data_IF_854764859406
#
_entry.id   IF_854764859406
#
_cell.length_a   1.000
_cell.length_b   1.000
_cell.length_c   1.000
_cell.angle_alpha   90.00
_cell.angle_beta   90.00
_cell.angle_gamma   90.00
#
_symmetry.space_group_name_H-M   'P 1'
#
loop_
_entity.id
_entity.type
_entity.pdbx_description
1 polymer ?
#
# COMPACT_ATOMS: atom_id res chain seq x y z
N UNK A 1 -29.20 15.54 -3.55
CA UNK A 1 -28.69 15.83 -2.35
C UNK A 1 -28.07 14.90 -1.93
N UNK A 2 -26.68 14.70 -2.50
CA UNK A 2 -26.05 13.09 -2.13
C UNK A 2 -24.83 13.14 -0.74
N UNK A 3 -25.50 12.54 -0.32
CA UNK A 3 -24.47 12.41 1.12
C UNK A 3 -23.37 11.21 0.42
N UNK A 4 -22.30 11.31 0.85
CA UNK A 4 -21.23 10.74 0.62
C UNK A 4 -20.82 9.23 1.19
N UNK A 5 -21.83 8.12 1.02
CA UNK A 5 -22.29 7.25 1.95
C UNK A 5 -21.08 6.45 2.14
N UNK A 6 -19.95 6.51 2.11
CA UNK A 6 -18.35 5.62 2.44
C UNK A 6 -17.71 6.91 3.12
N UNK A 7 -17.97 7.74 3.50
CA UNK A 7 -17.15 8.67 4.26
C UNK A 7 -17.68 8.96 5.55
N UNK A 8 -18.72 8.76 6.06
CA UNK A 8 -19.08 8.70 7.19
C UNK A 8 -20.02 7.93 8.32
N UNK A 9 -19.26 6.38 7.43
CA UNK A 9 -19.27 5.09 8.71
C UNK A 9 -18.21 5.56 9.73
N UNK A 10 -16.93 6.81 9.36
CA UNK A 10 -16.90 7.27 10.27
C UNK A 10 -17.14 8.28 11.52
N UNK A 11 -18.63 8.04 11.77
CA UNK A 11 -18.95 8.74 13.11
C UNK A 11 -18.32 7.74 14.19
N UNK A 12 -16.74 8.46 14.78
CA UNK A 12 -16.86 7.45 15.97
C UNK A 12 -18.07 7.37 16.33
N UNK A 13 -18.15 5.83 17.24
CA UNK A 13 -19.66 6.07 17.97
C UNK A 13 -18.79 6.43 19.12
N UNK A 14 -20.04 7.58 19.18
CA UNK A 14 -20.70 8.61 20.57
C UNK A 14 -19.98 8.04 21.79
N UNK A 15 -18.81 7.81 22.20
CA UNK A 15 -18.00 7.70 23.19
C UNK A 15 -19.16 7.01 24.08
N UNK A 16 -19.13 5.54 24.52
CA UNK A 16 -19.27 5.12 25.81
C UNK A 16 -18.04 4.86 26.38
N UNK A 17 -18.03 5.85 27.21
CA UNK A 17 -17.39 5.85 28.33
C UNK A 17 -17.73 4.46 28.93
N UNK A 18 -16.43 3.84 28.57
CA UNK A 18 -16.53 2.15 28.86
C UNK A 18 -15.88 2.27 30.27
N UNK A 19 -17.23 1.42 31.39
CA UNK A 19 -16.38 1.56 32.65
C UNK A 19 -15.53 0.11 32.42
N UNK A 20 -14.70 0.01 32.46
CA UNK A 20 -14.03 -0.89 32.67
C UNK A 20 -14.25 -2.27 33.40
N UNK A 21 -15.42 -2.59 32.89
CA UNK A 21 -15.52 -4.08 34.10
C UNK A 21 -14.74 -4.83 33.96
N UNK A 22 -13.42 -4.76 34.79
CA UNK A 22 -12.69 -6.41 34.60
C UNK A 22 -13.25 -7.39 35.07
N UNK A 23 -13.27 -8.00 34.00
CA UNK A 23 -13.62 -10.13 33.83
C UNK A 23 -12.52 -10.38 33.76
N UNK A 24 -11.73 -11.52 34.22
CA UNK A 24 -10.98 -12.28 33.70
C UNK A 24 -10.79 -13.10 32.57
N UNK A 25 -12.47 -12.75 32.14
CA UNK A 25 -12.87 -13.81 30.83
C UNK A 25 -12.03 -13.16 30.22
N UNK A 26 -11.83 -11.61 29.83
CA UNK A 26 -11.23 -10.83 28.60
C UNK A 26 -9.62 -11.79 28.41
N UNK A 27 -8.72 -11.70 29.51
CA UNK A 27 -7.48 -11.69 29.14
C UNK A 27 -7.38 -13.25 28.33
N UNK A 28 -8.06 -14.06 28.60
CA UNK A 28 -8.20 -15.43 27.88
C UNK A 28 -8.45 -14.88 26.48
N UNK A 29 -9.57 -14.51 25.92
CA UNK A 29 -10.01 -13.76 24.41
C UNK A 29 -8.36 -12.96 23.97
N UNK A 30 -8.54 -12.50 24.99
CA UNK A 30 -6.81 -11.76 24.33
C UNK A 30 -5.65 -12.73 23.74
N UNK A 31 -5.29 -13.48 25.04
CA UNK A 31 -4.59 -14.71 24.80
C UNK A 31 -4.55 -15.74 23.70
N UNK A 32 -5.99 -16.17 23.58
CA UNK A 32 -6.11 -16.61 21.88
C UNK A 32 -6.14 -15.92 20.80
N UNK A 33 -7.12 -14.11 20.50
CA UNK A 33 -6.24 -13.55 19.53
C UNK A 33 -5.15 -13.21 18.87
N UNK A 34 -3.72 -13.19 20.14
CA UNK A 34 -2.72 -13.36 20.09
C UNK A 34 -1.82 -14.48 19.54
N UNK A 35 -2.35 -15.81 20.16
CA UNK A 35 -1.77 -16.97 19.46
C UNK A 35 -1.78 -17.40 17.87
N UNK A 36 -3.83 -16.31 18.01
CA UNK A 36 -4.19 -16.30 16.37
C UNK A 36 -3.70 -16.62 15.53
N UNK A 37 -3.68 -14.67 16.03
CA UNK A 37 -1.80 -13.95 14.78
C UNK A 37 -0.68 -14.55 15.08
N UNK A 38 -0.34 -14.63 15.54
CA UNK A 38 1.03 -15.38 15.52
C UNK A 38 1.32 -16.56 14.88
N UNK A 39 0.19 -17.48 14.80
CA UNK A 39 -0.07 -18.51 14.06
C UNK A 39 -0.23 -18.36 12.81
N UNK A 40 -1.06 -17.58 12.41
CA UNK A 40 -1.26 -17.19 11.04
C UNK A 40 -0.31 -16.15 10.25
N UNK A 41 0.84 -15.43 10.84
CA UNK A 41 1.97 -14.97 10.30
C UNK A 41 3.07 -15.86 10.34
N UNK A 42 3.04 -16.51 11.06
CA UNK A 42 4.44 -18.08 11.03
C UNK A 42 3.52 -19.06 9.76
N UNK A 43 2.25 -19.02 9.30
CA UNK A 43 2.25 -20.23 8.47
C UNK A 43 2.34 -19.45 7.46
N UNK A 44 2.25 -17.55 6.87
CA UNK A 44 2.37 -17.44 5.65
C UNK A 44 4.01 -16.68 5.89
N UNK A 45 4.61 -17.21 6.93
CA UNK A 45 5.98 -16.80 6.49
C UNK A 45 6.57 -17.99 5.90
N UNK A 46 6.44 -19.19 6.35
CA UNK A 46 6.44 -20.42 5.79
C UNK A 46 6.17 -20.33 4.21
N UNK A 47 4.78 -20.06 3.73
CA UNK A 47 4.40 -20.30 2.59
C UNK A 47 5.03 -19.26 1.37
N UNK A 48 5.62 -18.10 2.19
CA UNK A 48 6.10 -17.36 1.59
C UNK A 48 7.74 -17.90 1.26
N UNK A 49 8.65 -18.50 2.51
CA UNK A 49 9.67 -19.23 2.45
C UNK A 49 9.76 -20.12 1.32
N UNK A 50 8.57 -20.79 0.83
CA UNK A 50 9.12 -21.75 -0.04
C UNK A 50 8.44 -21.12 -1.08
N UNK A 51 7.30 -20.33 -1.41
CA UNK A 51 7.13 -19.50 -2.95
C UNK A 51 8.74 -19.20 -3.06
N UNK A 52 9.27 -18.71 -2.47
CA UNK A 52 10.62 -17.60 -2.46
C UNK A 52 11.77 -18.27 -3.15
N UNK A 53 11.83 -19.69 -2.40
CA UNK A 53 12.65 -20.56 -2.73
C UNK A 53 12.69 -21.02 -4.47
N UNK A 54 11.47 -21.34 -4.61
CA UNK A 54 10.74 -21.41 -5.92
C UNK A 54 11.45 -20.40 -7.00
N UNK A 55 11.12 -19.50 -6.49
CA UNK A 55 10.90 -18.16 -7.38
C UNK A 55 13.29 -17.74 -7.72
N UNK A 56 13.40 -18.31 -6.65
CA UNK A 56 14.77 -18.09 -6.81
C UNK A 56 15.53 -19.32 -7.57
N UNK A 57 15.27 -20.57 -7.44
CA UNK A 57 15.36 -21.57 -8.10
C UNK A 57 14.83 -21.34 -9.73
N UNK A 58 14.04 -20.64 -10.16
CA UNK A 58 13.38 -20.43 -11.65
C UNK A 58 14.08 -19.29 -12.07
N UNK A 59 14.52 -18.32 -11.23
CA UNK A 59 15.11 -17.13 -11.82
C UNK A 59 17.17 -17.52 -11.97
N UNK A 60 17.38 -18.19 -10.66
CA UNK A 60 19.08 -18.79 -10.61
C UNK A 60 19.28 -19.65 -11.28
N UNK A 61 18.53 -20.47 -11.41
CA UNK A 61 18.81 -22.13 -11.81
C UNK A 61 19.49 -22.59 -10.27
N UNK A 62 19.32 -21.93 -9.31
CA UNK A 62 20.57 -22.27 -8.09
C UNK A 62 19.40 -22.47 -7.20
N UNK A 63 19.20 -23.92 -6.05
CA UNK A 63 18.36 -24.20 -4.74
C UNK A 63 19.28 -23.16 -3.81
N UNK A 64 19.17 -22.33 -3.35
CA UNK A 64 19.21 -22.21 -1.70
C UNK A 64 17.93 -21.43 -1.24
N UNK A 65 18.25 -22.55 0.25
CA UNK A 65 16.83 -22.30 1.11
C UNK A 65 17.09 -20.67 2.02
N UNK A 66 16.24 -20.29 1.39
CA UNK A 66 16.06 -18.51 1.56
C UNK A 66 15.37 -18.24 2.81
N UNK A 67 15.90 -18.32 4.18
CA UNK A 67 15.71 -18.19 5.40
C UNK A 67 15.32 -16.79 5.79
N UNK A 68 15.72 -15.37 5.46
CA UNK A 68 15.57 -14.13 5.06
C UNK A 68 14.82 -13.61 4.36
N UNK A 69 13.75 -13.97 4.11
CA UNK A 69 12.65 -13.74 2.64
C UNK A 69 12.78 -12.48 2.04
N UNK A 70 12.50 -11.60 3.42
CA UNK A 70 12.62 -9.91 2.46
C UNK A 70 13.22 -9.46 1.88
N UNK A 71 14.93 -9.51 2.82
CA UNK A 71 16.10 -9.01 2.78
C UNK A 71 16.59 -9.70 1.19
N UNK A 72 16.73 -10.96 1.38
CA UNK A 72 17.10 -11.60 0.00
C UNK A 72 16.69 -11.41 -1.26
N UNK A 73 15.22 -10.96 -1.15
CA UNK A 73 13.91 -11.05 -2.11
C UNK A 73 14.00 -9.74 -2.84
N UNK A 74 14.21 -8.93 -1.72
CA UNK A 74 14.80 -7.94 -1.97
C UNK A 74 15.91 -7.71 -2.90
N UNK A 75 17.05 -8.11 -2.81
CA UNK A 75 18.33 -7.81 -2.94
C UNK A 75 18.25 -8.57 -4.76
N UNK A 76 17.39 -9.90 -4.53
CA UNK A 76 17.74 -10.12 -6.04
C UNK A 76 16.44 -9.06 -6.95
N UNK A 77 15.36 -9.24 -6.60
CA UNK A 77 14.49 -8.36 -7.11
C UNK A 77 15.16 -6.87 -7.69
N UNK A 78 15.89 -6.77 -6.69
CA UNK A 78 16.86 -4.98 -7.40
C UNK A 78 17.58 -5.30 -8.08
N UNK A 79 18.65 -6.52 -7.99
CA UNK A 79 19.68 -6.89 -8.60
C UNK A 79 18.92 -6.96 -10.48
N UNK A 80 17.97 -7.37 -10.31
CA UNK A 80 16.84 -7.92 -11.67
C UNK A 80 16.71 -6.56 -12.23
N UNK A 81 15.96 -5.74 -11.41
CA UNK A 81 15.01 -4.70 -11.84
C UNK A 81 16.57 -3.63 -12.01
N UNK A 82 17.69 -3.81 -11.59
CA UNK A 82 18.52 -2.98 -12.04
C UNK A 82 19.29 -3.35 -13.44
N UNK A 83 19.33 -4.67 -13.63
CA UNK A 83 19.59 -5.31 -15.06
C UNK A 83 18.64 -5.34 -16.22
N UNK A 84 16.68 -4.74 -15.43
CA UNK A 84 16.09 -4.80 -16.30
C UNK A 84 15.87 -4.81 -17.60
N UNK A 85 17.11 -3.95 -18.99
CA UNK A 85 17.74 -3.68 -19.62
C UNK A 85 17.68 -5.00 -20.19
N UNK A 86 18.09 -5.71 -20.19
CA UNK A 86 19.04 -7.38 -20.32
C UNK A 86 17.80 -8.46 -20.07
N UNK A 87 17.43 -8.36 -19.26
CA UNK A 87 16.01 -9.36 -18.64
C UNK A 87 14.94 -9.46 -19.48
N UNK A 88 14.49 -10.47 -19.57
CA UNK A 88 13.05 -10.99 -20.16
C UNK A 88 11.85 -10.26 -19.44
N UNK A 89 10.87 -9.77 -20.36
CA UNK A 89 10.13 -9.39 -20.28
C UNK A 89 9.04 -10.21 -18.91
N UNK A 90 8.83 -11.13 -18.91
CA UNK A 90 8.15 -11.99 -18.49
C UNK A 90 9.04 -12.54 -16.98
N UNK A 91 10.54 -12.65 -16.90
CA UNK A 91 10.95 -12.56 -16.23
C UNK A 91 10.71 -11.22 -14.72
N UNK A 92 10.79 -9.81 -15.47
CA UNK A 92 10.37 -8.71 -14.97
C UNK A 92 8.86 -8.57 -14.22
N UNK A 93 8.10 -9.43 -15.33
CA UNK A 93 6.27 -9.54 -14.49
C UNK A 93 6.45 -10.19 -13.32
N UNK A 94 6.84 -11.44 -13.12
CA UNK A 94 7.25 -12.37 -12.34
C UNK A 94 8.24 -11.75 -11.39
N UNK A 95 9.00 -11.15 -11.28
CA UNK A 95 9.68 -10.37 -10.23
C UNK A 95 9.28 -9.06 -9.84
N UNK A 96 8.34 -8.00 -10.22
CA UNK A 96 7.66 -7.19 -9.77
C UNK A 96 6.44 -8.06 -8.91
N UNK A 97 5.59 -9.18 -9.43
CA UNK A 97 4.68 -9.16 -9.00
C UNK A 97 5.14 -10.10 -7.35
N UNK A 98 6.02 -10.84 -7.24
CA UNK A 98 6.77 -11.58 -6.52
C UNK A 98 7.38 -10.41 -5.02
N UNK A 99 7.84 -9.81 -5.51
CA UNK A 99 8.35 -7.94 -4.56
C UNK A 99 7.05 -7.62 -4.70
N UNK A 100 5.56 -7.33 -5.05
CA UNK A 100 4.45 -7.10 -4.61
C UNK A 100 3.83 -7.76 -3.83
N UNK A 101 3.93 -9.10 -3.51
CA UNK A 101 3.52 -10.10 -2.33
C UNK A 101 4.52 -9.78 -1.31
N UNK A 102 5.78 -9.73 -1.45
CA UNK A 102 6.59 -9.47 -0.03
C UNK A 102 6.52 -8.34 0.70
N UNK A 103 6.17 -7.49 -0.20
CA UNK A 103 5.88 -6.19 0.37
C UNK A 103 4.89 -5.95 0.78
N UNK A 104 3.62 -6.44 0.17
CA UNK A 104 2.34 -6.20 0.75
C UNK A 104 2.24 -7.36 2.04
N UNK A 105 3.17 -8.50 2.00
CA UNK A 105 2.87 -9.72 3.39
C UNK A 105 3.62 -8.96 4.43
N UNK A 106 4.87 -8.38 4.12
CA UNK A 106 6.04 -7.93 5.46
C UNK A 106 5.08 -6.88 6.04
N UNK A 107 5.00 -6.09 5.07
CA UNK A 107 5.05 -4.08 5.69
C UNK A 107 3.50 -4.09 6.07
N UNK A 108 2.54 -4.59 5.13
CA UNK A 108 1.14 -4.54 5.89
C UNK A 108 0.52 -5.58 6.50
N UNK A 109 1.00 -6.88 6.06
CA UNK A 109 0.43 -7.86 7.43
C UNK A 109 1.19 -8.71 8.47
N UNK A 110 2.25 -8.07 8.49
CA UNK A 110 3.29 -8.44 9.99
C UNK A 110 3.47 -6.81 10.29
N UNK A 111 4.07 -6.64 10.05
CA UNK A 111 4.05 -4.83 10.79
C UNK A 111 2.93 -4.28 11.08
N UNK A 112 1.89 -4.13 10.35
CA UNK A 112 0.94 -3.66 11.18
C UNK A 112 0.23 -4.01 11.84
N UNK A 113 0.05 -5.54 11.62
CA UNK A 113 -0.65 -6.11 12.83
C UNK A 113 0.19 -6.11 14.04
N UNK A 114 1.55 -6.17 14.31
CA UNK A 114 2.52 -6.24 15.46
C UNK A 114 2.16 -4.81 15.80
N UNK A 115 2.04 -3.59 15.30
CA UNK A 115 1.90 -2.29 16.17
C UNK A 115 0.43 -1.83 16.76
N UNK A 116 -0.44 -2.64 16.26
CA UNK A 116 -2.15 -2.75 16.53
C UNK A 116 -1.99 -3.86 17.72
N UNK A 117 -1.40 -4.84 17.50
CA UNK A 117 -1.48 -5.95 18.88
C UNK A 117 -0.21 -5.15 20.19
N UNK A 118 0.01 -4.54 19.62
CA UNK A 118 1.40 -3.96 20.77
C UNK A 118 0.04 -3.31 21.70
N UNK A 119 -0.30 -2.25 20.97
CA UNK A 119 -1.30 -0.90 21.25
C UNK A 119 -2.86 -1.48 22.17
N UNK A 120 -2.86 -2.94 21.54
CA UNK A 120 -4.29 -3.34 22.17
C UNK A 120 -3.40 -3.85 23.80
N UNK A 121 -2.12 -4.62 23.65
CA UNK A 121 -1.41 -4.91 25.25
C UNK A 121 -1.42 -3.62 25.80
N UNK A 122 -0.98 -2.47 25.73
CA UNK A 122 -0.91 -1.17 26.41
C UNK A 122 -2.82 -0.71 26.62
N UNK A 123 -3.63 -1.40 26.59
CA UNK A 123 -5.02 -1.19 26.97
C UNK A 123 -5.64 -0.38 25.38
N UNK A 124 -5.11 -0.02 24.37
CA UNK A 124 -6.09 0.93 23.97
C UNK A 124 -6.82 -0.04 22.46
N UNK A 125 -7.75 -0.07 22.62
CA UNK A 125 -8.67 -0.56 21.63
C UNK A 125 -8.96 0.07 20.26
N UNK A 126 -7.52 -0.24 19.75
CA UNK A 126 -7.24 0.25 17.87
C UNK A 126 -8.20 -0.81 17.34
N UNK A 127 -8.90 -0.46 15.76
CA UNK A 127 -9.22 -1.15 15.07
C UNK A 127 -7.83 -1.89 14.43
N UNK A 128 -8.46 -3.09 13.46
CA UNK A 128 -7.78 -4.04 12.38
C UNK A 128 -6.99 -2.98 11.76
N UNK A 129 -5.37 -3.40 11.48
CA UNK A 129 -4.61 -2.41 10.64
C UNK A 129 -5.00 -2.69 9.28
N UNK A 130 -5.50 -3.83 8.74
CA UNK A 130 -6.09 -4.52 7.40
C UNK A 130 -7.36 -5.13 7.23
N UNK A 131 -8.74 -4.28 6.44
CA UNK A 131 -9.71 -4.79 6.37
C UNK A 131 -10.27 -5.58 5.29
N UNK A 132 -10.22 -7.03 5.10
CA UNK A 132 -10.18 -7.79 4.32
C UNK A 132 -10.38 -7.01 2.45
N UNK A 133 -8.98 -7.11 2.47
CA UNK A 133 -8.31 -6.49 1.24
C UNK A 133 -8.97 -6.92 -0.12
N UNK A 134 -8.99 -8.35 0.04
CA UNK A 134 -9.94 -9.17 -1.05
C UNK A 134 -11.11 -9.29 -1.56
N UNK A 135 -11.70 -8.09 -0.24
CA UNK A 135 -13.64 -8.12 -0.94
C UNK A 135 -13.72 -7.10 -1.43
N UNK A 136 -12.30 -6.43 -1.36
CA UNK A 136 -12.53 -4.70 -2.34
C UNK A 136 -13.45 -4.50 -4.03
N UNK A 137 -14.58 -4.06 -3.86
CA UNK A 137 -14.87 -3.45 -4.75
C UNK A 137 -14.07 -2.77 -6.14
N UNK A 138 -13.55 -1.86 -5.80
CA UNK A 138 -12.27 -1.43 -6.74
C UNK A 138 -10.91 -0.67 -6.33
N UNK A 139 -9.91 -0.50 -7.26
CA UNK A 139 -8.70 -0.09 -6.92
C UNK A 139 -8.56 1.05 -5.74
N UNK A 140 -9.21 1.48 -5.51
CA UNK A 140 -9.61 2.76 -4.54
C UNK A 140 -9.93 1.93 -2.93
N UNK A 141 -11.08 1.48 -3.22
CA UNK A 141 -11.04 0.48 -2.11
C UNK A 141 -10.45 -0.56 -1.38
N UNK A 142 -9.55 -1.32 -2.44
CA UNK A 142 -8.40 -2.40 -2.21
C UNK A 142 -7.33 -0.91 -1.29
N UNK A 143 -6.94 -0.01 -1.65
CA UNK A 143 -6.03 1.09 -1.56
C UNK A 143 -6.41 1.18 0.60
N UNK A 144 -7.74 1.67 0.22
CA UNK A 144 -8.32 2.60 1.33
C UNK A 144 -8.62 1.11 2.75
N UNK A 145 -8.20 -0.48 1.97
CA UNK A 145 -8.21 -1.77 3.20
C UNK A 145 -7.09 -2.17 3.23
N UNK A 146 -5.85 -1.74 2.63
CA UNK A 146 -4.81 -2.08 3.36
C UNK A 146 -3.93 -0.74 3.94
N UNK A 147 -4.59 0.16 3.91
CA UNK A 147 -3.90 1.65 4.36
C UNK A 147 -4.77 2.25 5.21
N UNK A 148 -4.98 1.53 6.03
CA UNK A 148 -6.71 2.10 6.60
C UNK A 148 -6.53 3.20 7.68
N UNK A 149 -5.06 3.14 8.57
CA UNK A 149 -4.56 4.18 8.91
C UNK A 149 -4.10 5.15 8.18
N UNK A 150 -3.18 4.98 8.12
CA UNK A 150 -2.55 6.13 6.71
C UNK A 150 -3.55 6.87 5.81
N UNK A 151 -4.82 6.29 5.60
CA UNK A 151 -6.10 7.11 4.95
C UNK A 151 -7.06 8.22 6.05
N UNK A 152 -6.82 7.63 7.34
CA UNK A 152 -7.41 8.55 8.15
C UNK A 152 -6.97 9.94 8.35
N UNK A 153 -5.05 9.62 8.56
CA UNK A 153 -4.00 10.53 8.51
C UNK A 153 -4.53 11.67 7.24
N UNK A 154 -4.72 11.03 6.09
CA UNK A 154 -4.50 11.54 4.29
C UNK A 154 -6.07 12.39 4.97
N UNK A 155 -7.07 12.22 5.20
CA UNK A 155 -8.17 12.62 5.32
C UNK A 155 -7.94 13.80 5.63
N UNK A 156 -8.08 13.37 7.25
CA UNK A 156 -8.15 14.27 8.28
C UNK A 156 -6.70 15.95 8.50
N UNK A 157 -5.39 15.45 7.80
CA UNK A 157 -4.79 17.01 7.88
C UNK A 157 -4.81 16.97 6.55
N UNK A 158 -4.93 16.07 5.02
CA UNK A 158 -4.77 16.96 3.82
C UNK A 158 -5.76 17.07 3.40
N UNK A 159 -6.87 16.55 3.06
CA UNK A 159 -8.10 16.18 2.47
C UNK A 159 -9.20 17.21 3.18
N UNK A 160 -9.32 17.35 3.88
CA UNK A 160 -10.40 18.56 4.66
C UNK A 160 -9.89 20.08 4.85
N UNK A 161 -8.53 20.13 4.91
CA UNK A 161 -8.03 21.37 4.89
C UNK A 161 -7.54 21.73 3.30
N UNK A 162 -7.47 21.22 1.99
CA UNK A 162 -7.73 21.77 0.77
C UNK A 162 -8.66 22.10 0.67
N UNK A 163 -10.15 20.82 0.63
CA UNK A 163 -11.29 21.05 0.79
C UNK A 163 -11.71 22.48 0.78
N UNK A 164 -11.42 22.76 2.12
CA UNK A 164 -11.73 23.92 2.57
C UNK A 164 -11.25 25.22 1.90
N UNK A 165 -10.06 25.21 1.71
CA UNK A 165 -9.21 26.09 0.84
C UNK A 165 -9.82 26.28 -0.60
N UNK A 166 -9.99 24.88 -1.09
CA UNK A 166 -10.70 25.09 -2.80
C UNK A 166 -12.18 25.71 -2.88
N UNK A 167 -13.02 25.54 -1.10
CA UNK A 167 -14.34 25.95 -1.35
C UNK A 167 -14.18 27.83 -1.83
N UNK A 168 -12.80 28.14 -1.41
CA UNK A 168 -13.24 29.99 -1.46
C UNK A 168 -13.19 30.22 -3.41
N UNK A 169 -13.21 28.96 -4.26
CA UNK A 169 -12.93 29.12 -5.75
C UNK A 169 -13.84 28.70 -5.60
N UNK A 170 -14.16 29.58 -7.72
CA UNK A 170 -15.44 29.64 -8.13
C UNK A 170 -15.45 27.78 -9.01
N UNK A 171 -15.35 26.95 -8.07
CA UNK A 171 -15.16 25.70 -9.25
C UNK A 171 -16.37 24.68 -8.64
N UNK A 172 -16.31 23.85 -9.77
CA UNK A 172 -17.59 22.73 -9.50
C UNK A 172 -17.32 21.91 -8.40
N UNK A 173 -18.30 21.64 -7.69
CA UNK A 173 -18.08 20.54 -6.50
C UNK A 173 -17.18 19.26 -6.70
N UNK A 174 -17.53 18.89 -8.18
CA UNK A 174 -16.78 17.43 -8.33
C UNK A 174 -15.36 17.56 -8.79
N UNK A 175 -14.82 19.13 -8.89
CA UNK A 175 -13.72 19.08 -9.60
C UNK A 175 -13.05 19.99 -8.35
N UNK A 176 -13.50 20.27 -6.89
CA UNK A 176 -12.86 20.63 -5.90
C UNK A 176 -12.49 19.16 -4.99
N UNK A 177 -13.57 18.44 -5.15
CA UNK A 177 -13.22 17.12 -4.58
C UNK A 177 -11.78 16.23 -5.56
N UNK A 178 -12.24 16.18 -6.41
CA UNK A 178 -11.00 15.10 -7.56
C UNK A 178 -9.45 16.62 -7.04
N UNK A 179 -9.65 17.88 -6.91
CA UNK A 179 -7.85 18.24 -6.51
C UNK A 179 -7.95 18.39 -5.50
N UNK A 180 -8.37 18.38 -4.19
CA UNK A 180 -8.36 18.20 -3.02
C UNK A 180 -7.82 16.31 -2.58
N UNK A 181 -8.58 15.88 -3.25
CA UNK A 181 -8.11 14.71 -3.39
C UNK A 181 -6.47 14.19 -3.89
N UNK A 182 -6.69 14.49 -5.00
CA UNK A 182 -5.59 14.29 -5.80
C UNK A 182 -4.00 15.53 -4.79
N UNK A 183 -4.45 16.18 -4.13
CA UNK A 183 -3.44 17.30 -3.34
C UNK A 183 -3.26 15.84 -2.45
N UNK A 184 -4.28 15.46 -1.59
CA UNK A 184 -3.83 15.09 -0.16
C UNK A 184 -3.28 13.55 -0.28
N UNK A 185 -3.44 13.01 -1.28
CA UNK A 185 -2.94 12.08 -1.72
C UNK A 185 -1.01 11.71 -1.94
N UNK A 186 -1.14 12.86 -3.02
CA UNK A 186 0.70 13.21 -3.68
C UNK A 186 0.82 14.15 -2.67
N UNK A 187 0.53 15.19 -1.63
CA UNK A 187 1.37 15.96 -0.85
C UNK A 187 1.27 15.38 0.56
N UNK A 188 0.52 14.53 0.83
CA UNK A 188 -0.11 13.60 2.34
C UNK A 188 1.12 12.64 2.59
N UNK A 189 1.27 11.90 1.40
CA UNK A 189 1.92 10.88 1.06
C UNK A 189 3.46 11.04 0.63
N UNK A 190 3.65 12.05 0.38
CA UNK A 190 5.53 12.28 0.16
C UNK A 190 5.68 12.94 1.27
N UNK A 191 4.53 13.48 2.37
CA UNK A 191 5.14 13.27 3.40
C UNK A 191 5.15 12.64 4.76
N UNK A 192 4.51 11.66 4.59
CA UNK A 192 4.27 10.58 5.12
C UNK A 192 5.94 9.78 4.87
N UNK A 193 6.43 9.78 3.54
CA UNK A 193 7.29 9.17 3.56
C UNK A 193 8.19 9.74 3.58
N UNK A 194 8.16 11.06 3.76
CA UNK A 194 9.53 12.34 4.33
C UNK A 194 10.09 11.76 5.61
N UNK A 195 8.69 11.59 6.27
CA UNK A 195 9.03 11.57 7.97
C UNK A 195 9.29 9.80 7.88
N UNK A 196 9.06 8.95 7.27
CA UNK A 196 9.21 7.76 7.56
C UNK A 196 11.19 7.70 7.35
N UNK A 197 11.35 8.15 6.66
CA UNK A 197 12.85 8.42 6.20
C UNK A 197 13.37 9.79 6.67
N UNK A 198 13.10 10.25 7.69
CA UNK A 198 13.42 11.74 8.70
C UNK A 198 15.45 11.48 9.18
N UNK A 199 15.82 10.23 9.22
CA UNK A 199 16.97 9.62 9.31
C UNK A 199 18.05 9.74 8.07
N UNK A 200 17.61 10.48 6.93
CA UNK A 200 18.45 11.21 5.95
C UNK A 200 18.70 12.34 6.05
N UNK A 201 17.63 13.01 6.43
CA UNK A 201 17.78 14.43 6.69
C UNK A 201 18.90 14.80 7.95
N UNK A 202 18.88 13.86 9.08
CA UNK A 202 20.69 13.96 9.62
C UNK A 202 21.41 13.40 9.01
N UNK A 203 21.50 12.29 7.83
CA UNK A 203 22.68 11.96 7.19
C UNK A 203 22.92 12.85 5.79
N UNK A 204 22.55 13.80 5.14
CA UNK A 204 22.51 14.21 4.49
C UNK A 204 22.35 15.47 3.85
N UNK A 205 21.33 16.35 5.31
CA UNK A 205 20.88 17.73 5.12
C UNK A 205 19.57 17.72 4.82
N UNK A 206 18.92 18.76 5.14
CA UNK A 206 17.54 18.92 5.33
C UNK A 206 17.01 18.87 3.12
N UNK A 207 17.66 19.66 2.76
CA UNK A 207 17.63 20.13 1.56
C UNK A 207 17.90 18.69 0.29
N UNK A 208 18.69 18.37 0.93
CA UNK A 208 19.34 16.96 0.06
C UNK A 208 18.20 15.72 0.24
N UNK A 209 17.71 15.78 1.89
CA UNK A 209 16.52 15.06 2.04
C UNK A 209 15.55 14.53 1.13
N UNK A 210 15.15 16.08 0.97
CA UNK A 210 13.89 16.58 -0.02
C UNK A 210 14.38 16.34 -1.04
N UNK A 211 15.14 16.71 -1.45
CA UNK A 211 15.51 16.44 -3.17
C UNK A 211 15.52 14.86 -3.61
N UNK A 212 16.02 14.30 -2.72
CA UNK A 212 16.48 12.36 -2.77
C UNK A 212 14.76 11.79 -2.74
N UNK A 213 13.97 12.36 -1.84
CA UNK A 213 12.60 12.19 -1.47
C UNK A 213 11.84 12.58 -2.28
N UNK A 214 12.07 13.47 -3.07
CA UNK A 214 11.02 14.19 -3.99
C UNK A 214 11.05 13.35 -5.34
N UNK A 215 12.77 12.97 -5.55
CA UNK A 215 12.32 11.97 -6.94
C UNK A 215 12.39 10.91 -6.93
N UNK A 216 12.40 9.98 -5.61
CA UNK A 216 12.10 8.98 -5.19
C UNK A 216 10.04 8.50 -5.09
N UNK A 217 9.76 9.53 -4.05
CA UNK A 217 8.56 9.51 -3.57
C UNK A 217 7.24 10.38 -4.85
N UNK A 218 7.86 10.94 -5.57
CA UNK A 218 6.61 11.81 -6.07
C UNK A 218 5.99 11.04 -7.77
N UNK A 219 6.74 10.98 -8.22
CA UNK A 219 6.40 9.80 -9.83
C UNK A 219 5.32 8.75 -8.81
N UNK A 220 5.79 7.96 -7.83
CA UNK A 220 5.15 6.75 -7.54
C UNK A 220 3.76 7.59 -6.73
N UNK A 221 3.42 8.81 -6.34
CA UNK A 221 2.65 8.98 -5.57
C UNK A 221 1.31 9.99 -6.73
N UNK A 222 1.81 10.55 -7.70
CA UNK A 222 1.14 11.18 -8.45
C UNK A 222 0.22 10.26 -9.00
N UNK A 223 1.24 8.69 -9.73
CA UNK A 223 0.47 7.78 -10.23
C UNK A 223 -0.40 7.20 -9.39
N UNK A 224 -0.26 6.59 -8.28
CA UNK A 224 -1.18 6.20 -7.15
C UNK A 224 -2.70 7.04 -7.30
N UNK A 225 -2.16 8.33 -7.09
CA UNK A 225 -2.89 9.29 -7.17
C UNK A 225 -4.02 9.58 -8.15
N UNK A 226 -3.50 9.32 -9.47
CA UNK A 226 -4.33 9.46 -10.39
C UNK A 226 -5.06 7.78 -10.38
N UNK A 227 -4.67 6.73 -10.02
CA UNK A 227 -5.05 5.45 -10.52
C UNK A 227 -6.06 5.67 -9.18
N UNK A 228 -6.43 6.03 -7.94
CA UNK A 228 -7.26 5.98 -7.00
C UNK A 228 -8.40 6.78 -7.39
N UNK A 229 -8.09 7.80 -7.81
CA UNK A 229 -9.16 8.91 -8.48
C UNK A 229 -9.76 8.48 -9.47
N UNK A 230 -8.93 8.00 -10.65
CA UNK A 230 -10.02 7.89 -11.85
C UNK A 230 -10.43 6.11 -11.35
N UNK A 231 -10.07 5.56 -10.38
CA UNK A 231 -10.89 4.42 -9.95
C UNK A 231 -12.73 4.60 -9.18
N UNK A 232 -12.47 6.11 -8.06
CA UNK A 232 -13.83 6.18 -7.13
C UNK A 232 -14.45 6.75 -8.59
N UNK A 233 -14.21 7.27 -9.42
CA UNK A 233 -15.02 7.80 -10.93
C UNK A 233 -15.36 7.07 -11.33
N UNK A 234 -14.92 5.70 -11.92
CA UNK A 234 -15.62 4.71 -12.45
C UNK A 234 -16.88 3.95 -11.23
N UNK A 235 -16.42 3.92 -9.92
CA UNK A 235 -16.85 2.77 -8.92
C UNK A 235 -18.56 3.54 -8.80
N UNK A 236 -18.30 5.53 -8.78
CA UNK A 236 -19.84 5.96 -8.50
C UNK A 236 -20.61 5.46 -10.26
N UNK A 237 -20.29 4.63 -10.83
CA UNK A 237 -21.23 4.30 -11.58
C UNK A 237 -21.48 3.24 -12.25
N UNK A 238 -21.23 1.95 -11.57
CA UNK A 238 -21.43 0.95 -11.27
C UNK A 238 -21.32 0.03 -9.23
N UNK A 239 -22.68 0.57 -9.24
CA UNK A 239 -23.45 0.29 -7.90
C UNK A 239 -23.58 -1.28 -7.45
N UNK A 240 -23.42 -2.08 -8.86
CA UNK A 240 -24.98 -3.46 -8.33
C UNK A 240 -23.82 -4.55 -9.16
N UNK A 241 -22.34 -4.50 -8.92
CA UNK A 241 -21.65 -6.10 -8.90
C UNK A 241 -21.24 -6.77 -8.02
N UNK A 242 -21.46 -8.45 -7.72
CA UNK A 242 -20.61 -9.63 -6.92
C UNK A 242 -19.25 -9.14 -7.45
N UNK A 243 -18.49 -9.32 -6.09
CA UNK A 243 -16.89 -9.48 -6.37
C UNK A 243 -16.70 -10.71 -6.87
N UNK A 244 -16.17 -10.51 -8.50
CA UNK A 244 -15.52 -11.62 -9.36
C UNK A 244 -14.31 -11.70 -8.62
N UNK A 245 -13.34 -13.04 -8.28
CA UNK A 245 -12.09 -13.59 -8.73
C UNK A 245 -11.13 -12.98 -9.27
N UNK A 246 -11.63 -12.71 -10.70
CA UNK A 246 -10.90 -12.03 -11.52
C UNK A 246 -10.62 -10.63 -11.75
N UNK A 247 -11.34 -9.80 -10.69
CA UNK A 247 -11.41 -8.54 -10.19
C UNK A 247 -10.44 -8.25 -9.10
N UNK A 248 -10.13 -9.01 -8.23
CA UNK A 248 -8.84 -9.16 -7.19
C UNK A 248 -7.97 -9.59 -7.83
N UNK A 249 -7.92 -10.02 -8.82
CA UNK A 249 -6.24 -10.15 -9.41
C UNK A 249 -6.00 -9.06 -10.17
N UNK A 250 -7.19 -8.22 -10.94
CA UNK A 250 -6.74 -7.33 -11.78
C UNK A 250 -6.55 -5.95 -10.47
N UNK A 251 -7.09 -5.69 -9.77
CA UNK A 251 -6.56 -4.83 -8.87
C UNK A 251 -5.15 -4.80 -8.47
N UNK A 252 -4.84 -6.38 -7.77
CA UNK A 252 -3.09 -6.46 -7.44
C UNK A 252 -2.47 -6.57 -8.63
N UNK A 253 -3.01 -7.24 -9.60
CA UNK A 253 -2.04 -7.04 -10.99
C UNK A 253 -1.49 -5.43 -11.36
N UNK A 254 -2.52 -4.25 -10.83
CA UNK A 254 -2.95 -2.71 -10.86
C UNK A 254 -1.70 -2.06 -9.93
N UNK A 255 -1.96 -2.76 -8.42
CA UNK A 255 -0.66 -2.53 -7.52
C UNK A 255 0.52 -2.54 -8.21
N UNK A 256 0.93 -4.44 -8.05
CA UNK A 256 2.18 -4.49 -8.55
C UNK A 256 2.77 -3.78 -9.67
N UNK A 257 2.27 -2.88 -10.39
CA UNK A 257 2.49 -2.56 -11.99
C UNK A 257 3.10 -1.19 -11.32
N UNK A 258 2.46 -0.57 -9.84
CA UNK A 258 2.80 0.78 -9.61
C UNK A 258 3.68 0.28 -8.57
N UNK A 259 4.06 -0.34 -8.22
CA UNK A 259 5.13 -0.62 -7.47
C UNK A 259 6.43 0.04 -7.24
N UNK A 260 6.65 -0.49 -8.90
CA UNK A 260 8.20 -0.47 -9.49
C UNK A 260 8.36 1.36 -9.39
N UNK A 261 7.47 2.05 -9.57
CA UNK A 261 8.16 3.52 -9.56
C UNK A 261 8.13 3.89 -8.02
N UNK A 262 8.30 3.10 -7.06
CA UNK A 262 9.00 3.13 -5.67
C UNK A 262 9.95 2.74 -5.94
N UNK A 263 10.67 2.73 -6.79
CA UNK A 263 12.15 2.31 -7.16
C UNK A 263 12.89 3.11 -8.07
N UNK A 264 12.02 4.67 -8.61
CA UNK A 264 12.79 5.50 -9.37
C UNK A 264 13.81 5.47 -9.56
N UNK A 265 14.72 5.55 -8.78
CA UNK A 265 16.14 5.29 -8.64
C UNK A 265 17.20 4.54 -9.48
N UNK A 266 16.45 3.49 -9.13
CA UNK A 266 17.12 2.07 -9.84
C UNK A 266 16.50 2.19 -11.55
N UNK A 267 15.53 2.48 -11.69
CA UNK A 267 15.05 2.17 -13.06
C UNK A 267 15.71 3.48 -14.16
N UNK A 268 16.28 4.76 -13.07
CA UNK A 268 17.25 5.47 -13.68
C UNK A 268 16.19 6.68 -14.05
N UNK A 269 16.19 7.79 -15.62
CA UNK A 269 15.45 8.75 -15.82
C UNK A 269 14.08 8.90 -15.83
N UNK A 270 13.41 9.51 -16.39
CA UNK A 270 11.75 9.30 -16.47
C UNK A 270 11.60 8.25 -17.89
N UNK A 271 12.75 8.76 -19.10
CA UNK A 271 12.73 7.88 -20.21
C UNK A 271 13.16 6.41 -19.87
N UNK A 272 13.63 6.27 -19.20
CA UNK A 272 14.38 4.90 -18.44
C UNK A 272 12.99 3.79 -18.21
N UNK A 273 11.99 4.80 -17.12
CA UNK A 273 11.11 4.49 -17.23
C UNK A 273 9.97 3.60 -17.31
N UNK A 274 9.80 4.65 -18.51
CA UNK A 274 8.63 4.92 -19.50
C UNK A 274 9.07 3.29 -20.52
N UNK A 275 10.08 3.31 -21.08
CA UNK A 275 10.87 1.83 -21.75
C UNK A 275 10.66 0.91 -20.73
N UNK A 276 11.27 0.72 -19.74
CA UNK A 276 11.03 -0.41 -19.03
C UNK A 276 9.70 -0.35 -18.93
N UNK A 277 8.63 0.17 -18.92
CA UNK A 277 6.71 -0.22 -18.72
C UNK A 277 6.50 -0.54 -20.05
N UNK A 278 6.74 0.18 -21.17
CA UNK A 278 6.56 -0.38 -22.52
C UNK A 278 7.43 -1.57 -22.73
N UNK A 279 8.53 -1.97 -22.67
CA UNK A 279 9.07 -3.59 -22.61
C UNK A 279 7.89 -4.48 -21.60
N UNK A 280 7.60 -4.28 -20.71
CA UNK A 280 6.55 -4.95 -19.93
C UNK A 280 5.33 -4.87 -20.72
N UNK A 281 4.49 -4.17 -21.16
CA UNK A 281 3.65 -4.06 -21.96
C UNK A 281 3.46 -4.58 -23.85
N UNK A 282 4.88 -4.85 -24.22
CA UNK A 282 5.12 -5.08 -25.77
C UNK A 282 4.83 -6.81 -25.31
N UNK A 283 4.91 -7.51 -23.94
CA UNK A 283 4.17 -8.88 -23.96
C UNK A 283 3.13 -9.17 -23.36
N UNK A 284 2.36 -8.55 -22.91
CA UNK A 284 1.10 -8.48 -22.65
C UNK A 284 -0.25 -8.38 -23.92
N UNK A 285 0.77 -8.29 -25.30
CA UNK A 285 -0.06 -7.79 -26.62
C UNK A 285 0.22 -9.23 -27.41
N UNK A 286 1.55 -9.47 -26.98
CA UNK A 286 1.58 -11.15 -27.54
C UNK A 286 1.11 -12.50 -27.15
#
# INVERSE_FOLDING_TARGET
MIQPFWFLTFEAPENPVYQVEKSNEESLENSKAAAYIFTTCFIFKIMMILYMTGLNFVLTKKMSLIIDDTVLVNTLCLSLLKNWKLENAFVLILCIFSYSVSYLGSSFFIYGRVVVGLARLCGFNFPDYINSPWKSQSFADFFSRIMYYYNIIIINHFFYPALEFLRRFNLSRNKKVFIALNWALIFGGFFARFLKDIWKVYKFGFVNAITLTSRLALPYMVVLSLAVTISLYFQKKNNEKKTNIARMFFYFFLYSLIMPLNFSIILGNFNDIIRFYLKIFTLGLL
#
